data_IF_906230117246
#
_entry.id   IF_906230117246
#
_cell.length_a   1.000
_cell.length_b   1.000
_cell.length_c   1.000
_cell.angle_alpha   90.00
_cell.angle_beta   90.00
_cell.angle_gamma   90.00
#
_symmetry.space_group_name_H-M   'P 1'
#
loop_
_entity.id
_entity.type
_entity.pdbx_description
1 polymer ?
#
# COMPACT_ATOMS: atom_id res chain seq x y z
N UNK A 1 17.72 -3.69 12.37
CA UNK A 1 18.63 -3.02 11.29
C UNK A 1 19.39 -2.32 11.66
N UNK A 2 20.74 -1.84 11.70
CA UNK A 2 21.38 -1.11 11.90
C UNK A 2 22.06 -0.09 11.09
N UNK A 3 21.83 1.19 11.63
CA UNK A 3 23.03 2.30 10.85
C UNK A 3 24.43 1.94 11.01
N UNK A 4 25.51 2.27 9.86
CA UNK A 4 26.55 2.23 10.19
C UNK A 4 26.97 3.15 9.59
N UNK A 5 27.96 3.62 10.92
CA UNK A 5 29.00 4.34 11.12
C UNK A 5 29.96 4.56 10.02
N UNK A 6 30.55 5.83 9.55
CA UNK A 6 31.98 5.76 8.62
C UNK A 6 33.13 5.01 9.58
N UNK A 7 33.02 4.84 10.00
CA UNK A 7 33.94 4.00 11.02
C UNK A 7 33.64 2.32 11.42
N UNK A 8 32.74 2.28 10.62
CA UNK A 8 31.94 0.72 10.70
C UNK A 8 30.91 0.59 12.19
N UNK A 9 31.33 1.17 13.17
CA UNK A 9 30.32 1.23 14.06
C UNK A 9 28.97 0.95 13.91
N UNK A 10 28.05 -0.09 14.50
CA UNK A 10 26.65 0.06 14.13
C UNK A 10 26.06 0.44 15.49
N UNK A 11 24.83 1.27 14.98
CA UNK A 11 23.74 2.04 15.73
C UNK A 11 22.42 1.06 15.67
N UNK A 12 21.42 1.61 16.73
CA UNK A 12 20.23 0.57 16.09
C UNK A 12 19.46 1.32 15.39
N UNK A 13 18.81 1.17 14.51
CA UNK A 13 18.04 2.17 13.56
C UNK A 13 17.00 2.54 13.99
N UNK A 14 16.54 3.46 14.29
CA UNK A 14 15.35 3.83 14.86
C UNK A 14 13.91 4.83 14.32
N UNK A 15 14.48 5.14 13.00
CA UNK A 15 13.74 6.18 11.73
C UNK A 15 12.64 5.05 11.46
N UNK A 16 11.65 5.46 10.36
CA UNK A 16 11.33 4.94 9.50
C UNK A 16 11.91 4.45 8.52
N UNK A 17 11.42 3.14 7.50
CA UNK A 17 11.97 3.18 6.53
C UNK A 17 11.04 3.41 5.17
N UNK A 18 11.85 3.68 3.88
CA UNK A 18 11.26 4.01 2.58
C UNK A 18 11.00 2.91 1.93
N UNK A 19 10.82 1.59 2.32
CA UNK A 19 10.16 0.61 1.66
C UNK A 19 9.33 0.31 0.94
N UNK A 20 8.73 -0.56 -0.01
CA UNK A 20 7.62 -1.04 0.17
C UNK A 20 6.84 -2.08 0.75
N UNK A 21 5.62 -1.66 0.90
CA UNK A 21 4.36 -2.74 1.94
C UNK A 21 4.10 -3.29 1.24
N UNK A 22 3.90 -4.65 1.70
CA UNK A 22 2.83 -5.70 1.13
C UNK A 22 1.28 -4.88 0.75
N UNK A 23 0.45 -5.60 -0.21
CA UNK A 23 -0.83 -5.28 0.09
C UNK A 23 -1.33 -6.74 -0.18
N UNK A 24 -2.38 -7.04 0.49
CA UNK A 24 -2.59 -7.97 0.19
C UNK A 24 -4.48 -8.02 0.42
N UNK A 25 -4.86 -8.72 -0.37
CA UNK A 25 -6.79 -8.99 -0.18
C UNK A 25 -6.59 -10.46 -0.09
N UNK A 26 -7.80 -10.82 0.84
CA UNK A 26 -8.42 -11.93 0.85
C UNK A 26 -9.66 -12.32 0.60
N UNK A 27 -9.90 -12.70 -0.55
CA UNK A 27 -11.28 -12.61 -1.14
C UNK A 27 -10.53 -13.78 -2.76
N UNK A 28 -11.60 -14.66 -3.14
CA UNK A 28 -11.46 -15.99 -3.83
C UNK A 28 -11.80 -14.92 -5.23
N UNK A 29 -12.51 -14.09 -5.17
CA UNK A 29 -13.17 -13.51 -6.65
C UNK A 29 -12.05 -11.67 -6.80
N UNK A 30 -11.56 -11.51 -5.64
CA UNK A 30 -10.46 -10.36 -5.75
C UNK A 30 -9.68 -10.62 -7.12
N UNK A 31 -9.47 -9.68 -8.09
CA UNK A 31 -8.31 -9.48 -9.25
C UNK A 31 -7.91 -8.15 -9.15
N UNK A 32 -6.68 -7.76 -8.42
CA UNK A 32 -5.47 -7.19 -8.22
C UNK A 32 -5.47 -6.34 -9.88
N UNK A 33 -5.31 -5.05 -9.74
CA UNK A 33 -4.86 -4.17 -10.96
C UNK A 33 -4.17 -2.80 -10.58
N UNK A 34 -3.08 -2.69 -11.25
CA UNK A 34 -2.16 -1.43 -11.35
C UNK A 34 -1.28 -1.71 -10.02
N UNK A 35 -0.90 -2.70 -8.54
CA UNK A 35 -0.41 -2.84 -7.92
C UNK A 35 0.71 -2.44 -7.84
N UNK A 36 1.61 -2.98 -9.23
CA UNK A 36 2.75 -2.37 -9.18
C UNK A 36 3.38 -1.14 -9.07
N UNK A 37 2.80 -0.17 -9.32
CA UNK A 37 2.80 1.29 -9.03
C UNK A 37 1.67 2.11 -8.24
N UNK A 38 1.17 0.96 -6.77
CA UNK A 38 0.24 0.98 -6.50
C UNK A 38 0.46 2.43 -4.89
N UNK A 39 -0.39 3.00 -4.51
CA UNK A 39 -0.29 4.18 -2.98
C UNK A 39 -0.91 4.50 -2.28
N UNK A 40 -0.62 4.57 -0.83
CA UNK A 40 -1.55 4.38 0.49
C UNK A 40 -2.63 5.15 0.16
N UNK A 41 -2.78 6.11 -0.56
CA UNK A 41 -4.32 6.75 -1.14
C UNK A 41 -4.96 5.95 -1.60
N UNK A 42 -4.52 4.73 -2.64
CA UNK A 42 -5.34 4.03 -3.11
C UNK A 42 -6.17 2.79 -2.34
N UNK A 43 -5.89 3.02 -1.20
CA UNK A 43 -6.66 1.86 0.01
C UNK A 43 -7.88 2.30 -0.11
N UNK A 44 -8.33 3.49 0.04
CA UNK A 44 -9.86 3.80 0.21
C UNK A 44 -10.74 3.71 -0.56
N UNK A 45 -10.64 4.56 -1.58
CA UNK A 45 -11.41 4.04 -2.97
C UNK A 45 -11.57 2.60 -3.04
N UNK A 46 -10.53 1.66 -3.35
CA UNK A 46 -10.36 0.41 -3.47
C UNK A 46 -11.01 -0.53 -2.00
N UNK A 47 -11.52 -0.05 -0.63
CA UNK A 47 -12.32 -0.45 -0.18
C UNK A 47 -13.49 -0.62 0.05
N UNK A 48 -13.72 0.89 -0.80
CA UNK A 48 -15.13 1.31 -1.18
C UNK A 48 -15.59 0.31 -2.07
N UNK A 49 -15.10 0.70 -3.53
CA UNK A 49 -15.34 -0.49 -4.44
C UNK A 49 -15.67 -1.47 -4.14
N UNK A 50 -14.98 -2.31 -3.51
CA UNK A 50 -15.45 -3.86 -3.04
C UNK A 50 -16.51 -3.84 -2.11
N UNK A 51 -16.46 -3.07 -1.22
CA UNK A 51 -18.26 -2.80 -0.69
C UNK A 51 -19.03 -2.61 -1.36
N UNK A 52 -19.03 -2.09 -2.61
CA UNK A 52 -19.82 -1.90 -3.78
C UNK A 52 -20.59 -0.72 -3.72
N UNK A 53 -19.82 0.12 -3.08
CA UNK A 53 -19.97 1.61 -2.79
C UNK A 53 -19.15 2.62 -3.85
N UNK A 54 -19.24 3.48 -4.28
CA UNK A 54 -19.04 4.25 -4.98
C UNK A 54 -17.99 5.21 -4.40
N UNK A 55 -17.03 5.51 -5.22
CA UNK A 55 -15.77 6.95 -4.23
C UNK A 55 -16.39 7.60 -4.49
N UNK A 56 -16.29 8.86 -3.41
CA UNK A 56 -15.88 10.41 -4.09
C UNK A 56 -15.23 11.00 -4.82
N UNK A 57 -15.53 12.20 -5.37
CA UNK A 57 -15.03 12.61 -6.65
C UNK A 57 -13.70 13.25 -6.01
N UNK A 58 -13.06 13.80 -4.42
CA UNK A 58 -12.29 14.70 -3.95
C UNK A 58 -11.45 12.96 -3.50
N UNK A 59 -11.59 12.08 -4.18
CA UNK A 59 -10.19 10.92 -3.56
C UNK A 59 -9.72 10.80 -5.35
N UNK A 60 -8.79 11.29 -4.77
CA UNK A 60 -8.18 10.83 -6.15
C UNK A 60 -7.16 9.73 -5.95
N UNK A 61 -7.26 8.81 -5.41
CA UNK A 61 -6.93 7.61 -4.97
C UNK A 61 -7.48 6.57 -6.57
N UNK A 62 -6.56 5.48 -6.86
CA UNK A 62 -7.19 4.61 -8.16
C UNK A 62 -7.38 3.20 -7.09
N UNK A 63 -8.47 2.62 -7.68
CA UNK A 63 -8.93 1.57 -7.45
C UNK A 63 -7.61 0.32 -8.17
N UNK A 64 -7.31 -0.38 -6.95
CA UNK A 64 -6.05 -1.21 -7.01
C UNK A 64 -6.76 -3.07 -6.94
N UNK A 65 -8.05 -3.40 -6.94
CA UNK A 65 -9.06 -4.32 -6.57
C UNK A 65 -10.28 -4.45 -7.12
N UNK A 66 -10.84 -5.13 -7.69
CA UNK A 66 -12.47 -5.28 -7.60
C UNK A 66 -13.09 -6.78 -7.86
N UNK A 67 -14.12 -6.90 -7.67
CA UNK A 67 -14.46 -8.25 -7.69
C UNK A 67 -15.44 -8.90 -8.63
N UNK A 68 -15.18 -9.86 -9.38
CA UNK A 68 -16.30 -10.44 -10.40
C UNK A 68 -17.27 -11.29 -10.09
#
# INVERSE_FOLDING_TARGET
MFDVAADGTKHPFTAHTTNRVPFIIVDEKAKLTGIEDGRLSDIAPTMLTMAGLEPSKEMTGRVLACEE
#
